data_IF_405597821466
#
_entry.id   IF_405597821466
#
_cell.length_a   1.000
_cell.length_b   1.000
_cell.length_c   1.000
_cell.angle_alpha   90.00
_cell.angle_beta   90.00
_cell.angle_gamma   90.00
#
_symmetry.space_group_name_H-M   'P 1'
#
loop_
_entity.id
_entity.type
_entity.pdbx_description
1 polymer ?
#
# COMPACT_ATOMS: atom_id res chain seq x y z
N UNK A 1 -12.48 1.28 9.94
CA UNK A 1 -11.47 0.44 9.50
C UNK A 1 -11.79 -0.06 8.09
N UNK A 2 -10.26 0.34 6.96
CA UNK A 2 -10.37 0.31 5.83
C UNK A 2 -9.89 -1.30 5.53
N UNK A 3 -10.60 -2.02 4.94
CA UNK A 3 -10.29 -3.57 4.43
C UNK A 3 -10.15 -3.50 2.87
N UNK A 4 -9.44 -3.62 1.95
CA UNK A 4 -9.36 -3.92 0.17
C UNK A 4 -8.45 -5.05 0.06
N UNK A 5 -9.13 -5.61 -1.24
CA UNK A 5 -8.44 -6.58 -1.52
C UNK A 5 -7.73 -6.23 -2.86
N UNK A 6 -6.11 -6.27 -2.86
CA UNK A 6 -5.48 -5.58 -4.21
C UNK A 6 -5.03 -6.63 -4.74
N UNK A 7 -4.58 -6.39 -6.03
CA UNK A 7 -3.94 -7.47 -7.08
C UNK A 7 -2.47 -6.66 -7.43
N UNK A 8 -1.65 -7.58 -6.95
CA UNK A 8 -0.05 -7.56 -6.82
C UNK A 8 0.40 -7.14 -8.81
N UNK A 9 0.52 -6.29 -8.89
CA UNK A 9 1.35 -6.05 -10.54
C UNK A 9 2.36 -6.92 -10.85
N UNK A 10 3.07 -6.55 -11.88
CA UNK A 10 4.61 -6.87 -12.70
C UNK A 10 5.36 -6.64 -11.74
N UNK A 11 6.10 -7.03 -11.52
CA UNK A 11 6.88 -6.48 -10.67
C UNK A 11 7.06 -6.29 -9.26
N UNK A 12 5.92 -6.99 -8.60
CA UNK A 12 5.82 -6.82 -7.32
C UNK A 12 4.93 -5.26 -6.52
N UNK A 13 4.23 -4.59 -7.78
CA UNK A 13 3.94 -3.62 -7.56
C UNK A 13 2.39 -3.39 -6.99
N UNK A 14 2.25 -2.84 -6.33
CA UNK A 14 1.62 -2.73 -5.71
C UNK A 14 0.54 -1.09 -5.58
N UNK A 15 -0.53 -0.86 -5.85
CA UNK A 15 -1.31 0.60 -6.20
C UNK A 15 -2.34 0.61 -4.73
N UNK A 16 -1.66 1.65 -4.19
CA UNK A 16 -2.54 2.17 -2.86
C UNK A 16 -4.02 2.79 -3.29
N UNK A 17 -5.03 2.34 -3.11
CA UNK A 17 -6.31 2.96 -3.26
C UNK A 17 -6.24 4.50 -2.32
N UNK A 18 -7.06 5.16 -3.12
CA UNK A 18 -7.72 6.46 -2.27
C UNK A 18 -7.88 6.37 -0.72
N UNK A 19 -8.59 5.71 -0.38
CA UNK A 19 -9.35 5.17 0.99
C UNK A 19 -7.99 4.64 1.63
N UNK A 20 -7.42 3.75 1.50
CA UNK A 20 -6.01 3.54 2.27
C UNK A 20 -4.90 4.12 2.08
N UNK A 21 -4.52 5.50 1.39
CA UNK A 21 -3.59 5.84 1.62
C UNK A 21 -3.68 7.10 2.70
N UNK A 22 -5.51 7.60 2.92
CA UNK A 22 -5.79 8.23 3.56
C UNK A 22 -5.64 7.84 4.77
N UNK A 23 -6.35 6.59 4.86
CA UNK A 23 -6.30 6.15 6.18
C UNK A 23 -4.59 5.59 6.74
N UNK A 24 -3.67 5.36 6.04
CA UNK A 24 -2.22 5.69 6.43
C UNK A 24 -1.90 7.09 6.27
N UNK A 25 -2.45 7.66 6.42
CA UNK A 25 -1.54 8.96 6.35
C UNK A 25 -0.82 9.02 4.69
N UNK A 26 -1.02 8.04 3.77
CA UNK A 26 0.31 8.61 2.97
C UNK A 26 0.31 9.72 1.86
N UNK A 27 1.00 11.00 1.96
CA UNK A 27 0.85 11.66 0.42
C UNK A 27 1.93 11.47 -0.62
N UNK A 28 2.10 11.98 -1.05
CA UNK A 28 3.25 12.41 -1.81
C UNK A 28 4.75 12.13 -1.17
N UNK A 29 5.23 11.64 -2.17
CA UNK A 29 6.67 11.12 -1.54
C UNK A 29 7.48 9.55 -1.37
N UNK A 30 8.17 9.58 -0.65
CA UNK A 30 8.94 7.78 -0.27
C UNK A 30 8.44 7.91 0.94
N UNK A 31 8.06 5.91 0.93
CA UNK A 31 8.02 5.88 2.18
C UNK A 31 8.61 4.55 2.41
N UNK A 32 9.11 3.87 3.96
CA UNK A 32 9.26 2.91 4.52
C UNK A 32 8.88 1.44 3.91
N UNK A 33 8.76 0.40 3.56
CA UNK A 33 8.10 -0.64 3.78
C UNK A 33 9.06 -1.98 4.38
N UNK A 34 8.84 -2.49 5.62
CA UNK A 34 9.06 -3.72 5.82
C UNK A 34 8.26 -4.87 5.43
N UNK A 35 9.35 -5.79 5.48
CA UNK A 35 8.72 -7.05 5.40
C UNK A 35 9.25 -7.89 6.73
N UNK A 36 8.15 -8.96 6.89
CA UNK A 36 9.14 -10.10 7.60
C UNK A 36 9.27 -11.67 6.95
N UNK A 37 9.54 -12.49 7.13
CA UNK A 37 9.18 -13.98 6.73
C UNK A 37 7.50 -14.16 7.07
N UNK A 38 6.85 -14.61 5.93
CA UNK A 38 6.04 -15.03 5.69
C UNK A 38 6.01 -16.22 4.98
#
# INVERSE_FOLDING_TARGET
>A
MVKVVLKVRKKGVLILPKPLREAAGIGEGEVSAEAREG
#
